data_IF_425748361981
#
_entry.id   IF_425748361981
#
_cell.length_a   1.000
_cell.length_b   1.000
_cell.length_c   1.000
_cell.angle_alpha   90.00
_cell.angle_beta   90.00
_cell.angle_gamma   90.00
#
_symmetry.space_group_name_H-M   'P 1'
#
loop_
_entity.id
_entity.type
_entity.pdbx_description
1 polymer ?
#
# COMPACT_ATOMS: atom_id res chain seq x y z
N UNK A 1 -13.09 -12.58 -7.24
CA UNK A 1 -11.92 -11.40 -7.16
C UNK A 1 -12.38 -9.84 -7.72
N UNK A 2 -13.60 -10.01 -8.28
CA UNK A 2 -14.46 -8.70 -8.67
C UNK A 2 -14.85 -8.09 -7.83
N UNK A 3 -15.56 -7.98 -7.03
CA UNK A 3 -15.86 -7.36 -5.91
C UNK A 3 -15.01 -6.52 -4.63
N UNK A 4 -13.64 -7.39 -4.86
CA UNK A 4 -12.54 -7.10 -3.93
C UNK A 4 -11.83 -5.92 -4.53
N UNK A 5 -11.93 -6.04 -5.95
CA UNK A 5 -11.26 -5.04 -7.28
C UNK A 5 -12.14 -3.81 -6.92
N UNK A 6 -13.08 -3.39 -6.67
CA UNK A 6 -14.24 -2.57 -6.58
C UNK A 6 -14.59 -1.91 -5.55
N UNK A 7 -14.11 -2.43 -4.12
CA UNK A 7 -14.04 -1.94 -2.97
C UNK A 7 -12.75 -1.03 -2.92
N UNK A 8 -11.40 -1.52 -3.34
CA UNK A 8 -10.54 -0.84 -3.60
C UNK A 8 -10.51 0.54 -4.76
N UNK A 9 -11.31 -0.05 -5.47
CA UNK A 9 -11.34 1.11 -6.61
C UNK A 9 -11.98 2.28 -6.01
N UNK A 10 -13.74 2.17 -5.37
CA UNK A 10 -14.15 2.50 -4.22
C UNK A 10 -13.34 3.39 -3.45
N UNK A 11 -12.72 3.06 -2.81
CA UNK A 11 -11.68 3.07 -1.62
C UNK A 11 -10.75 4.85 -2.25
N UNK A 12 -9.94 3.99 -3.37
CA UNK A 12 -8.76 5.10 -4.08
C UNK A 12 -9.61 6.29 -4.61
N UNK A 13 -10.81 6.12 -5.42
CA UNK A 13 -11.58 7.22 -5.53
C UNK A 13 -12.21 8.01 -4.89
N UNK A 14 -12.42 7.62 -3.53
CA UNK A 14 -13.29 8.25 -2.62
C UNK A 14 -11.78 9.15 -1.86
N UNK A 15 -10.35 8.64 -1.57
CA UNK A 15 -9.31 9.16 -0.81
C UNK A 15 -8.36 9.81 -1.81
N UNK A 16 -8.02 9.68 -3.30
CA UNK A 16 -7.76 10.64 -3.79
C UNK A 16 -8.11 11.89 -4.00
N UNK A 17 -8.91 12.87 -3.96
CA UNK A 17 -9.03 14.14 -3.96
C UNK A 17 -9.02 14.88 -2.51
N UNK A 18 -8.68 13.82 -1.37
CA UNK A 18 -7.89 14.37 -0.05
C UNK A 18 -6.51 14.12 0.07
N UNK A 19 -5.93 13.83 -0.59
CA UNK A 19 -4.87 13.67 -0.56
C UNK A 19 -3.58 13.78 -1.88
N UNK A 20 -3.77 13.53 -3.48
CA UNK A 20 -3.08 13.60 -4.03
C UNK A 20 -3.09 15.15 -4.56
N UNK A 21 -2.20 15.41 -5.10
CA UNK A 21 -1.86 16.93 -5.56
C UNK A 21 -2.91 17.20 -6.56
N UNK A 22 -2.98 18.99 -6.43
CA UNK A 22 -4.22 19.44 -7.61
C UNK A 22 -4.03 18.61 -9.34
N UNK A 23 -2.83 18.80 -9.51
CA UNK A 23 -2.34 18.52 -10.52
C UNK A 23 -3.10 17.15 -11.19
N UNK A 24 -2.65 16.07 -10.48
CA UNK A 24 -3.40 14.94 -10.65
C UNK A 24 -4.44 14.64 -10.20
N UNK A 25 -5.16 15.43 -9.18
CA UNK A 25 -6.97 15.55 -9.96
C UNK A 25 -7.21 16.53 -10.54
N UNK A 26 -6.37 16.91 -11.66
CA UNK A 26 -7.18 17.73 -12.89
C UNK A 26 -7.23 16.19 -13.92
N UNK A 27 -5.46 15.96 -14.07
CA UNK A 27 -5.60 14.92 -14.91
C UNK A 27 -6.48 14.19 -14.87
N UNK A 28 -6.66 13.53 -13.84
CA UNK A 28 -7.61 12.19 -13.74
C UNK A 28 -8.96 13.06 -13.87
N UNK A 29 -9.22 14.28 -13.36
CA UNK A 29 -10.85 14.68 -13.92
C UNK A 29 -11.22 14.97 -15.54
N UNK A 30 -10.05 15.22 -16.41
CA UNK A 30 -10.24 16.11 -17.58
C UNK A 30 -10.13 14.33 -18.32
N UNK A 31 -9.27 13.12 -18.13
CA UNK A 31 -9.29 12.21 -18.52
C UNK A 31 -11.12 11.59 -18.31
N UNK A 32 -11.28 11.30 -17.18
CA UNK A 32 -12.99 11.16 -17.12
C UNK A 32 -14.21 11.69 -17.78
N UNK A 33 -13.55 13.30 -17.88
CA UNK A 33 -14.66 13.96 -18.54
C UNK A 33 -15.02 13.36 -20.43
N UNK A 34 -13.02 13.50 -20.59
CA UNK A 34 -13.53 12.72 -22.15
C UNK A 34 -13.52 11.70 -22.26
N UNK A 35 -13.31 10.68 -21.52
CA UNK A 35 -13.70 9.26 -21.82
C UNK A 35 -15.41 9.51 -21.58
N UNK A 36 -15.88 9.91 -20.35
CA UNK A 36 -17.60 9.67 -19.86
C UNK A 36 -18.70 10.75 -20.53
N UNK A 37 -18.20 11.67 -21.12
CA UNK A 37 -18.90 12.84 -21.91
C UNK A 37 -18.89 12.56 -23.19
N UNK A 38 -17.47 12.79 -23.98
CA UNK A 38 -17.17 12.88 -24.35
C UNK A 38 -16.92 11.38 -25.50
N UNK A 39 -17.05 10.38 -25.17
CA UNK A 39 -16.83 9.32 -25.44
C UNK A 39 -15.64 8.61 -26.02
N UNK A 40 -14.63 9.64 -26.27
CA UNK A 40 -13.35 9.18 -26.44
C UNK A 40 -12.76 8.10 -25.87
N UNK A 41 -11.93 7.66 -27.12
CA UNK A 41 -11.42 6.30 -26.99
C UNK A 41 -10.04 6.06 -26.00
N UNK A 42 -9.98 6.67 -24.87
CA UNK A 42 -8.67 7.08 -24.42
C UNK A 42 -8.61 6.30 -22.87
N UNK A 43 -7.40 5.41 -22.72
CA UNK A 43 -7.23 4.68 -21.54
C UNK A 43 -7.73 5.75 -20.44
N UNK A 44 -7.84 5.11 -19.14
CA UNK A 44 -8.20 6.33 -17.87
C UNK A 44 -6.85 6.44 -17.17
N UNK A 45 -6.80 7.50 -16.91
CA UNK A 45 -5.44 7.87 -16.11
C UNK A 45 -5.79 6.91 -14.70
N UNK A 46 -4.53 6.95 -13.81
CA UNK A 46 -4.48 6.24 -12.73
C UNK A 46 -3.58 7.43 -12.05
N UNK A 47 -3.94 8.35 -11.27
CA UNK A 47 -3.43 8.88 -10.55
C UNK A 47 -2.08 8.55 -9.86
N UNK A 48 -0.81 9.18 -9.28
CA UNK A 48 0.50 8.87 -9.03
C UNK A 48 0.21 8.47 -7.58
N UNK A 49 -0.33 7.56 -6.57
CA UNK A 49 -0.19 7.96 -5.00
C UNK A 49 0.79 8.21 -5.04
N UNK A 50 2.28 7.46 -5.22
CA UNK A 50 3.58 7.97 -4.89
C UNK A 50 3.80 9.65 -4.49
N UNK A 51 3.00 10.57 -5.43
CA UNK A 51 3.30 11.95 -4.69
C UNK A 51 2.26 12.20 -3.78
N UNK A 52 1.71 11.38 -3.15
CA UNK A 52 1.01 11.78 -2.03
C UNK A 52 1.80 11.08 -0.66
N UNK A 53 1.79 10.15 -0.76
CA UNK A 53 2.91 9.05 0.26
C UNK A 53 4.59 8.06 -0.46
N UNK A 54 4.76 8.43 0.74
CA UNK A 54 6.25 8.11 0.64
C UNK A 54 6.19 6.26 1.13
N UNK A 55 5.10 5.86 1.96
CA UNK A 55 5.18 4.67 2.58
C UNK A 55 4.13 4.06 2.50
N UNK A 56 3.79 2.99 1.88
CA UNK A 56 2.46 2.17 2.14
C UNK A 56 2.90 1.28 3.08
N UNK A 57 1.92 0.80 3.23
CA UNK A 57 1.53 -0.60 4.52
C UNK A 57 -0.09 -1.25 3.88
N UNK A 58 0.24 -2.13 3.29
CA UNK A 58 -0.93 -2.85 2.22
C UNK A 58 -1.39 -4.12 3.24
N UNK A 59 -2.50 -4.09 4.34
CA UNK A 59 -2.53 -5.52 5.07
C UNK A 59 -3.59 -5.53 3.83
N UNK A 60 -2.98 -6.84 2.73
CA UNK A 60 -4.11 -7.83 2.02
C UNK A 60 -4.87 -9.39 2.20
N UNK A 61 -5.48 -9.77 2.90
CA UNK A 61 -5.85 -11.19 3.09
C UNK A 61 -5.10 -12.10 2.67
N UNK A 62 -4.84 -12.01 1.32
CA UNK A 62 -4.02 -13.06 0.21
C UNK A 62 -2.86 -12.18 -0.78
N UNK A 63 -1.73 -13.12 -1.22
CA UNK A 63 -1.15 -12.79 -2.08
C UNK A 63 -2.20 -12.05 -3.87
N UNK A 64 -2.56 -12.33 -3.82
CA UNK A 64 -3.15 -11.95 -5.37
C UNK A 64 -3.90 -10.73 -5.35
N UNK A 65 -4.07 -10.47 -4.20
CA UNK A 65 -4.79 -8.90 -4.12
C UNK A 65 -3.35 -7.62 -4.00
N UNK A 66 -2.66 -8.43 -3.54
CA UNK A 66 -1.27 -7.59 -2.91
C UNK A 66 -0.57 -7.39 -4.48
N UNK A 67 -0.30 -8.14 -5.65
CA UNK A 67 0.28 -8.26 -6.87
C UNK A 67 -0.94 -7.65 -7.43
N UNK A 68 -2.39 -7.66 -7.29
CA UNK A 68 -2.88 -6.73 -8.34
C UNK A 68 -2.75 -4.90 -7.83
N UNK A 69 -2.73 -4.75 -6.34
CA UNK A 69 -2.57 -3.62 -5.71
C UNK A 69 -1.01 -3.03 -6.41
N UNK A 70 -0.09 -3.44 -6.04
CA UNK A 70 1.05 -3.45 -6.53
C UNK A 70 1.27 -3.03 -8.33
N UNK A 71 1.03 -3.95 -9.05
CA UNK A 71 0.08 -3.76 -10.42
C UNK A 71 -0.65 -1.98 -10.72
N UNK A 72 -1.65 -2.34 -10.36
CA UNK A 72 -2.87 -0.98 -9.75
C UNK A 72 -2.05 0.29 -9.75
N UNK A 73 -1.51 0.62 -8.74
CA UNK A 73 -0.81 1.64 -8.24
C UNK A 73 0.74 2.24 -8.69
N UNK A 74 1.08 1.05 -9.80
CA UNK A 74 2.34 1.35 -9.84
C UNK A 74 3.19 1.27 -8.31
N UNK A 75 2.89 0.13 -8.01
CA UNK A 75 4.31 0.63 -6.84
C UNK A 75 5.29 -0.39 -7.32
N UNK A 76 6.59 0.07 -6.32
CA UNK A 76 7.96 -0.72 -6.47
C UNK A 76 8.22 -1.89 -5.57
N UNK A 77 8.78 -2.79 -5.64
CA UNK A 77 9.30 -3.65 -5.04
C UNK A 77 9.86 -3.20 -3.28
N UNK A 78 10.19 -1.86 -3.55
CA UNK A 78 10.65 -1.04 -2.33
C UNK A 78 9.71 -0.75 -1.28
N UNK A 79 8.40 -0.35 -1.85
CA UNK A 79 6.96 -0.03 -1.37
C UNK A 79 6.20 -1.09 -0.80
N UNK A 80 6.67 -2.03 -2.01
CA UNK A 80 5.92 -3.82 -1.36
C UNK A 80 5.88 -4.70 -0.29
N UNK A 81 8.00 -4.15 0.07
CA UNK A 81 8.43 -5.08 0.83
C UNK A 81 7.89 -5.41 2.16
N UNK A 82 7.27 -4.10 3.12
CA UNK A 82 6.78 -4.04 4.05
C UNK A 82 5.50 -5.16 4.30
N UNK A 83 5.05 -5.21 3.66
CA UNK A 83 3.28 -5.89 3.16
C UNK A 83 3.50 -7.03 2.38
N UNK A 84 4.89 -7.87 1.80
CA UNK A 84 5.62 -8.56 1.69
C UNK A 84 6.40 -9.84 3.13
N UNK A 85 7.05 -9.10 3.85
CA UNK A 85 8.08 -9.54 4.70
C UNK A 85 7.22 -9.65 6.03
N UNK A 86 6.08 -9.05 6.39
CA UNK A 86 5.13 -8.99 7.35
C UNK A 86 4.26 -10.64 7.68
N UNK A 87 3.98 -10.77 6.90
CA UNK A 87 2.79 -12.27 6.50
C UNK A 87 4.18 -13.26 6.12
N UNK A 88 5.36 -13.27 5.47
CA UNK A 88 6.67 -14.49 5.73
C UNK A 88 6.78 -14.43 7.08
N UNK A 89 7.21 -13.18 8.06
CA UNK A 89 7.74 -13.20 8.93
C UNK A 89 6.92 -13.77 10.16
N UNK A 90 4.87 -13.27 10.20
CA UNK A 90 4.85 -13.48 11.43
C UNK A 90 3.20 -14.01 10.93
N UNK A 91 3.57 -14.50 9.49
CA UNK A 91 1.80 -15.15 8.76
C UNK A 91 0.78 -14.13 8.85
N UNK A 92 -0.62 -14.26 9.09
CA UNK A 92 -1.46 -13.33 8.86
C UNK A 92 -2.28 -12.98 10.52
N UNK A 93 -1.15 -11.98 11.04
CA UNK A 93 -2.27 -11.08 11.82
C UNK A 93 -3.36 -10.40 12.37
N UNK A 94 -4.11 -10.81 10.75
CA UNK A 94 -5.30 -9.82 11.09
C UNK A 94 -5.03 -8.43 11.26
N UNK A 95 -5.84 -7.58 11.01
CA UNK A 95 -6.17 -6.31 11.68
C UNK A 95 -4.40 -5.56 11.55
N UNK A 96 -3.85 -6.49 13.10
CA UNK A 96 -2.36 -6.02 13.75
C UNK A 96 -1.60 -5.83 12.05
N UNK A 97 -1.62 -6.69 11.38
CA UNK A 97 -0.39 -6.59 10.14
C UNK A 97 -0.15 -5.15 9.70
N UNK A 98 -0.89 -4.42 9.40
CA UNK A 98 -0.15 -2.98 9.22
C UNK A 98 -0.03 -2.70 9.82
N UNK A 99 0.24 -2.57 11.24
CA UNK A 99 1.70 -1.80 12.31
C UNK A 99 2.56 -2.85 12.49
N UNK A 100 2.30 -3.91 12.07
CA UNK A 100 3.74 -5.12 11.72
C UNK A 100 4.39 -4.19 10.44
N UNK A 101 3.78 -3.88 9.28
CA UNK A 101 4.28 -3.31 8.15
C UNK A 101 5.02 -1.86 8.63
N UNK A 102 4.36 -0.81 9.33
CA UNK A 102 5.01 0.16 9.53
C UNK A 102 6.04 0.11 10.55
N UNK A 103 6.22 -0.93 11.45
CA UNK A 103 7.15 -1.35 12.37
C UNK A 103 8.50 -1.70 11.79
N UNK A 104 8.04 -2.63 10.26
CA UNK A 104 9.35 -3.07 9.96
C UNK A 104 9.57 -1.55 8.73
N UNK A 105 9.12 -0.53 8.60
CA UNK A 105 9.76 0.42 7.66
C UNK A 105 9.97 1.56 8.81
N UNK A 106 9.54 1.37 9.79
CA UNK A 106 10.82 1.77 11.33
C UNK A 106 11.70 1.03 11.23
N UNK A 107 12.07 0.04 11.53
CA UNK A 107 13.57 -0.60 11.60
C UNK A 107 14.25 -0.58 10.60
N UNK A 108 13.62 -0.82 9.50
CA UNK A 108 14.65 -0.25 8.06
C UNK A 108 14.94 0.75 8.40
N UNK A 109 14.86 2.41 9.35
CA UNK A 109 15.46 3.46 9.25
C UNK A 109 14.85 4.29 8.24
N UNK A 110 13.64 3.92 7.75
CA UNK A 110 12.73 4.68 5.93
C UNK A 110 12.24 5.74 6.75
N UNK A 111 11.43 5.89 7.55
CA UNK A 111 10.39 7.23 8.33
C UNK A 111 11.35 8.17 8.50
N UNK A 112 11.10 9.35 8.05
CA UNK A 112 11.75 10.51 8.55
C UNK A 112 10.57 11.35 8.69
N UNK A 113 11.29 12.76 9.26
CA UNK A 113 9.86 13.97 9.96
C UNK A 113 9.29 14.26 8.94
N UNK A 114 8.08 13.96 8.55
CA UNK A 114 7.16 15.06 7.15
C UNK A 114 6.65 14.20 6.63
N UNK A 115 7.05 12.85 6.45
CA UNK A 115 7.01 11.82 5.69
C UNK A 115 4.96 11.21 5.83
N UNK A 116 4.46 10.74 4.88
CA UNK A 116 2.90 10.78 4.92
C UNK A 116 2.97 8.67 4.52
N UNK A 117 2.34 8.29 5.51
CA UNK A 117 2.21 6.79 5.64
C UNK A 117 0.42 6.55 5.28
N UNK A 118 0.54 5.97 3.84
CA UNK A 118 -1.27 5.45 3.89
C UNK A 118 -0.92 4.00 3.90
N UNK A 119 -2.04 3.57 4.89
CA UNK A 119 -2.34 2.18 5.54
C UNK A 119 -3.70 1.85 4.55
N UNK A 120 -3.59 0.46 4.39
CA UNK A 120 -4.85 0.42 3.28
C UNK A 120 -5.22 -1.15 4.42
N UNK A 121 -6.24 -1.68 4.66
CA UNK A 121 -6.82 -2.73 4.82
C UNK A 121 -7.70 -3.53 4.33
N UNK A 122 -7.66 -4.63 3.86
CA UNK A 122 -8.97 -5.37 3.19
C UNK A 122 -9.81 -6.31 4.63
N UNK A 123 -10.73 -6.25 4.91
CA UNK A 123 -11.57 -7.20 5.88
C UNK A 123 -12.71 -8.27 5.01
N UNK A 124 -13.07 -8.76 6.06
CA UNK A 124 -14.44 -9.69 5.77
C UNK A 124 -15.19 -8.86 5.20
N UNK A 125 -16.30 -9.70 3.98
CA UNK A 125 -17.16 -9.13 3.45
C UNK A 125 -17.18 -8.24 2.24
N UNK A 126 -15.97 -8.27 1.72
CA UNK A 126 -14.82 -7.02 0.44
C UNK A 126 -14.42 -5.65 0.87
N UNK A 127 -14.74 -5.22 2.36
CA UNK A 127 -14.19 -4.11 2.67
C UNK A 127 -12.70 -3.70 2.45
N UNK A 128 -13.09 -2.17 1.88
CA UNK A 128 -11.41 -1.65 1.70
C UNK A 128 -11.15 -0.60 2.80
N UNK A 129 -10.64 -0.59 3.37
CA UNK A 129 -10.20 1.09 4.56
C UNK A 129 -8.85 1.45 4.43
N UNK A 130 -9.26 2.75 4.53
CA UNK A 130 -7.77 3.69 4.13
C UNK A 130 -7.72 4.27 5.57
N UNK A 131 -6.25 4.89 6.13
CA UNK A 131 -5.87 5.52 7.15
C UNK A 131 -4.65 6.20 6.51
N UNK A 132 -4.37 7.10 7.07
CA UNK A 132 -3.34 8.70 6.43
C UNK A 132 -2.36 8.73 7.53
N UNK A 133 -1.26 8.87 7.77
CA UNK A 133 -0.53 9.27 8.55
C UNK A 133 0.46 10.11 8.53
N UNK A 134 1.09 10.86 8.90
CA UNK A 134 1.87 11.96 8.95
C UNK A 134 3.20 11.76 10.06
N UNK A 135 3.98 11.05 9.60
CA UNK A 135 5.35 11.11 10.42
C UNK A 135 5.76 12.76 11.09
N UNK A 136 5.56 12.74 12.73
CA UNK A 136 5.60 13.98 13.26
C UNK A 136 7.60 14.35 14.03
N UNK A 137 7.89 12.52 13.75
CA UNK A 137 9.41 12.81 13.85
C UNK A 137 10.11 11.83 12.96
N UNK A 138 11.76 12.39 13.07
CA UNK A 138 12.20 10.92 12.31
C UNK A 138 11.99 9.69 13.38
N UNK A 139 12.70 8.55 12.47
CA UNK A 139 12.42 7.30 13.56
C UNK A 139 13.84 7.12 13.26
N UNK A 140 14.91 6.95 14.76
CA UNK A 140 15.82 6.33 14.66
C UNK A 140 15.68 4.39 15.03
N UNK A 141 16.32 3.86 14.54
CA UNK A 141 16.45 2.64 14.48
C UNK A 141 16.80 2.24 15.90
N UNK A 142 18.07 2.72 15.94
CA UNK A 142 19.14 2.66 17.26
C UNK A 142 18.47 2.59 18.88
N UNK A 143 17.10 3.77 18.95
CA UNK A 143 16.46 3.84 20.00
C UNK A 143 15.38 3.54 19.93
N UNK A 144 14.52 2.80 19.01
CA UNK A 144 13.62 2.04 19.36
C UNK A 144 13.32 0.48 19.33
N UNK A 145 12.09 0.56 20.31
CA UNK A 145 11.92 -1.18 20.64
C UNK A 145 10.75 -1.38 19.89
N UNK A 146 10.68 -2.37 18.85
CA UNK A 146 9.65 -2.93 18.10
C UNK A 146 10.13 -4.84 17.78
N UNK A 147 8.82 -5.25 17.59
CA UNK A 147 9.00 -6.55 16.93
C UNK A 147 9.97 -6.69 15.85
N UNK A 148 10.65 -6.06 14.91
CA UNK A 148 11.77 -6.46 14.09
C UNK A 148 12.69 -6.26 14.48
N UNK A 149 13.08 -5.04 15.41
CA UNK A 149 14.44 -4.52 15.71
C UNK A 149 16.07 -5.77 15.87
N UNK A 150 15.62 -7.45 15.99
CA UNK A 150 16.50 -8.01 16.65
C UNK A 150 16.81 -8.92 15.36
N UNK A 151 16.37 -8.63 13.80
CA UNK A 151 16.28 -9.25 13.16
C UNK A 151 16.09 -9.16 11.76
N UNK A 152 15.55 -7.38 11.78
CA UNK A 152 15.83 -7.09 10.84
C UNK A 152 16.59 -6.72 9.89
N UNK A 153 18.02 -6.93 9.82
CA UNK A 153 18.66 -6.85 8.98
C UNK A 153 19.30 -8.45 7.86
N UNK A 154 18.11 -8.91 8.62
CA UNK A 154 18.30 -10.58 7.54
C UNK A 154 16.95 -10.24 6.61
N UNK A 155 16.12 -9.21 6.46
CA UNK A 155 15.21 -9.29 5.65
C UNK A 155 15.61 -7.34 4.42
N UNK A 156 15.39 -7.84 3.35
CA UNK A 156 14.15 -8.27 2.69
C UNK A 156 14.85 -10.21 2.31
N UNK A 157 13.98 -11.06 2.21
CA UNK A 157 14.21 -12.35 1.80
C UNK A 157 13.99 -12.33 0.31
N UNK A 158 14.16 -13.63 -0.48
CA UNK A 158 13.57 -14.19 -1.39
C UNK A 158 12.00 -14.81 -1.08
N UNK A 159 10.97 -14.12 -1.37
CA UNK A 159 9.90 -15.25 -1.34
C UNK A 159 9.77 -15.40 -2.49
N UNK A 160 9.46 -17.30 -2.92
CA UNK A 160 8.94 -17.40 -3.85
C UNK A 160 7.74 -17.29 -4.59
N UNK A 161 7.41 -16.78 -6.06
CA UNK A 161 6.40 -16.23 -6.52
C UNK A 161 4.99 -17.17 -6.38
N UNK A 162 5.59 -18.88 -6.34
CA UNK A 162 4.98 -19.70 -6.69
C UNK A 162 5.30 -21.16 -5.40
N UNK A 163 4.54 -21.34 -4.74
CA UNK A 163 4.84 -22.19 -3.44
C UNK A 163 4.11 -23.95 -4.86
N UNK A 164 4.84 -24.81 -4.97
CA UNK A 164 4.39 -25.42 -5.22
C UNK A 164 3.60 -26.39 -3.89
N UNK A 165 2.05 -26.94 -4.45
CA UNK A 165 0.87 -27.55 -3.91
C UNK A 165 1.99 -28.41 -2.88
N UNK A 166 2.52 -28.92 -1.42
CA UNK A 166 2.60 -29.76 -0.87
C UNK A 166 1.42 -30.98 -0.87
N UNK A 167 1.35 -31.47 -1.36
CA UNK A 167 0.64 -32.63 -1.28
C UNK A 167 0.69 -33.45 -0.25
#
# INVERSE_FOLDING_TARGET
>A
MVIAGEALKTNITTLGPLVLPVSEQLLFFVTLVAKKIFKMKIKPYIPDFKLAFEHFCIHAGGRGVLDKLEKNLELTEWHMEPSRMTPYRFGNTSSSSLWYELAYSEAKGRIKKGDRIWQIGFGSGFKCNSAVWRAMRAIDPAKEKNPWMDEIDEFPVRVPKVSPLVY
#
